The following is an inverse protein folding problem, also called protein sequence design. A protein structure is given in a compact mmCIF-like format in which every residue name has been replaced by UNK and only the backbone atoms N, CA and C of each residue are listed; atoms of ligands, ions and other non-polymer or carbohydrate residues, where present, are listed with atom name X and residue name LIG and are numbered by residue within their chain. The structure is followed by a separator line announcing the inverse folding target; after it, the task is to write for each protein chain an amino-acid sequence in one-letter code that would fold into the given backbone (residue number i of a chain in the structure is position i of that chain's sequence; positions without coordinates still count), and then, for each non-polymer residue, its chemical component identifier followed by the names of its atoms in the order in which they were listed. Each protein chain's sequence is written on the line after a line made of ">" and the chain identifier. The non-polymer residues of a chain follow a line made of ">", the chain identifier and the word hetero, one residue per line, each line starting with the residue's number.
data_IF_694673814744
#
_entry.id   IF_694673814744
#
_cell.length_a   1.000
_cell.length_b   1.000
_cell.length_c   1.000
_cell.angle_alpha   90.00
_cell.angle_beta   90.00
_cell.angle_gamma   90.00
#
_symmetry.space_group_name_H-M   'P 1'
#
loop_
_entity.id
_entity.type
_entity.pdbx_description
1 polymer ?
#
# COMPACT_ATOMS: atom_id res chain seq x y z
N UNK A 1 -1.01 7.98 11.38
CA UNK A 1 -1.66 6.48 11.17
C UNK A 1 -0.95 5.89 9.42
N UNK A 2 -1.36 6.78 8.35
CA UNK A 2 -0.59 5.84 7.09
C UNK A 2 0.96 6.73 6.81
N UNK A 3 0.97 7.46 7.28
CA UNK A 3 2.34 7.73 7.23
C UNK A 3 3.41 6.89 8.03
N UNK A 4 2.54 6.02 9.24
CA UNK A 4 3.96 5.44 9.68
C UNK A 4 3.58 3.93 9.24
N UNK A 5 1.90 3.68 8.48
CA UNK A 5 1.95 2.29 7.85
C UNK A 5 2.77 2.03 6.39
N UNK A 6 3.31 3.30 6.04
CA UNK A 6 4.46 3.17 4.46
C UNK A 6 5.81 3.74 5.19
N UNK A 7 5.55 4.10 6.44
CA UNK A 7 6.96 4.02 6.50
C UNK A 7 8.04 5.49 6.18
N UNK A 8 6.84 6.35 6.01
CA UNK A 8 7.19 7.43 5.12
C UNK A 8 8.47 8.40 6.35
N UNK A 9 8.46 8.41 7.38
CA UNK A 9 9.22 9.14 8.68
C UNK A 9 10.18 8.29 8.65
N UNK A 10 10.56 7.03 8.36
CA UNK A 10 11.74 6.57 8.59
C UNK A 10 13.32 7.13 7.99
N UNK A 11 14.04 7.34 8.72
CA UNK A 11 15.48 8.13 8.70
C UNK A 11 16.44 7.03 8.07
N UNK A 12 15.75 6.02 7.90
CA UNK A 12 16.71 4.76 7.45
C UNK A 12 16.36 4.34 6.31
N UNK A 13 16.95 4.56 4.89
CA UNK A 13 16.86 3.91 3.85
C UNK A 13 16.81 2.30 3.63
N UNK A 14 15.50 1.94 3.58
CA UNK A 14 15.73 0.43 4.12
C UNK A 14 14.10 0.08 3.70
N UNK A 15 13.98 0.52 2.28
CA UNK A 15 13.14 -0.74 1.27
C UNK A 15 13.05 -0.15 0.18
N UNK A 16 13.26 -0.84 -1.29
CA UNK A 16 13.82 -0.72 -2.32
C UNK A 16 12.27 0.09 -2.87
N UNK A 17 11.31 -0.78 -1.93
CA UNK A 17 9.92 0.14 -2.34
C UNK A 17 9.75 1.68 -1.90
N UNK A 18 10.58 2.04 -1.41
CA UNK A 18 10.48 3.27 -1.09
C UNK A 18 10.82 4.66 -2.14
N UNK A 19 12.07 3.70 -3.19
CA UNK A 19 12.37 4.22 -3.90
C UNK A 19 12.33 4.09 -5.45
N UNK A 20 10.93 3.06 -5.36
CA UNK A 20 10.35 2.90 -6.30
C UNK A 20 9.25 3.50 -6.25
N UNK A 21 8.16 3.78 -4.84
CA UNK A 21 7.09 4.53 -4.53
C UNK A 21 7.73 6.42 -4.98
N UNK A 22 8.37 6.44 -4.89
CA UNK A 22 9.45 8.24 -5.26
C UNK A 22 9.61 8.24 -6.68
N UNK A 23 10.08 7.45 -7.53
CA UNK A 23 10.14 7.51 -8.48
C UNK A 23 8.72 7.50 -8.82
N UNK A 24 7.00 6.48 -9.03
CA UNK A 24 6.25 7.06 -8.78
C UNK A 24 5.82 8.16 -8.82
N UNK A 25 5.77 8.76 -7.97
CA UNK A 25 5.70 10.28 -7.53
C UNK A 25 5.93 11.08 -8.21
N UNK A 26 7.25 11.35 -8.71
CA UNK A 26 8.13 12.00 -9.66
C UNK A 26 7.19 11.99 -11.00
N UNK A 27 6.79 10.98 -11.35
CA UNK A 27 5.84 11.06 -12.63
C UNK A 27 4.52 10.84 -12.20
N UNK A 28 4.01 10.44 -11.32
CA UNK A 28 2.39 11.10 -11.27
C UNK A 28 2.16 11.66 -9.61
N UNK A 29 1.50 12.80 -9.27
CA UNK A 29 0.96 14.07 -8.46
C UNK A 29 0.03 13.25 -7.68
N UNK A 30 -0.72 12.12 -8.43
CA UNK A 30 -1.85 11.82 -8.07
C UNK A 30 -1.30 9.98 -7.58
N UNK A 31 -0.02 9.61 -7.39
CA UNK A 31 0.27 8.35 -6.82
C UNK A 31 0.22 8.16 -5.17
N UNK A 32 0.37 9.35 -4.44
CA UNK A 32 -0.11 9.11 -3.29
C UNK A 32 -1.90 8.91 -3.23
N UNK A 33 -2.27 9.48 -3.55
CA UNK A 33 -3.79 9.52 -3.46
C UNK A 33 -4.21 8.11 -4.12
N UNK A 34 -4.12 7.65 -4.76
CA UNK A 34 -4.64 6.22 -5.87
C UNK A 34 -4.13 5.36 -4.69
N UNK A 35 -2.78 5.31 -4.36
CA UNK A 35 -2.24 4.21 -3.60
C UNK A 35 -2.97 3.91 -2.30
N UNK A 36 -3.79 5.42 -1.47
CA UNK A 36 -3.83 5.65 -0.06
C UNK A 36 -5.33 5.01 -0.35
N UNK A 37 -5.80 5.46 -1.26
CA UNK A 37 -7.30 4.19 -1.56
C UNK A 37 -7.46 3.14 -1.76
N UNK A 38 -6.36 2.64 -2.73
CA UNK A 38 -5.98 1.10 -2.66
C UNK A 38 -5.70 0.80 -1.49
N UNK A 39 -5.09 1.01 -0.37
CA UNK A 39 -4.44 0.51 0.72
C UNK A 39 -5.76 0.85 1.69
N UNK A 40 -6.48 1.41 1.89
CA UNK A 40 -8.16 1.20 2.55
C UNK A 40 -8.79 0.43 2.00
N UNK A 41 -8.93 -0.19 0.36
CA UNK A 41 -9.40 -0.98 -0.07
C UNK A 41 -8.91 -2.55 0.49
N UNK A 42 -7.92 -2.47 0.47
CA UNK A 42 -6.98 -3.91 0.69
C UNK A 42 -7.14 -4.28 2.09
N UNK A 43 -7.17 -3.46 3.08
CA UNK A 43 -7.71 -3.25 4.43
C UNK A 43 -8.89 -3.75 5.06
N UNK A 44 -9.60 -3.07 4.13
CA UNK A 44 -11.17 -3.53 4.59
C UNK A 44 -11.84 -4.30 3.53
N UNK A 45 -11.06 -5.15 2.75
CA UNK A 45 -11.47 -6.41 2.47
C UNK A 45 -10.22 -7.64 2.84
N UNK A 46 -9.62 -7.12 3.49
CA UNK A 46 -8.80 -8.10 4.67
C UNK A 46 -9.75 -8.29 5.64
N UNK A 47 -10.20 -6.83 6.24
CA UNK A 47 -11.10 -7.03 6.78
C UNK A 47 -11.86 -8.38 7.21
N UNK A 48 -12.75 -7.90 6.32
CA UNK A 48 -14.13 -8.34 6.08
C UNK A 48 -14.09 -10.33 5.81
N UNK A 49 -12.80 -10.52 4.97
CA UNK A 49 -12.55 -11.80 4.96
C UNK A 49 -12.02 -13.01 5.80
N UNK A 50 -11.36 -11.73 6.85
CA UNK A 50 -10.69 -12.58 8.02
C UNK A 50 -11.90 -12.74 9.53
N UNK A 51 -12.79 -11.97 9.04
CA UNK A 51 -14.03 -11.58 10.00
C UNK A 51 -13.48 -10.46 11.06
N UNK A 52 -12.67 -10.08 11.02
CA UNK A 52 -11.88 -9.20 11.58
C UNK A 52 -12.24 -8.58 12.91
N UNK A 53 -12.35 -8.19 14.50
CA UNK A 53 -12.28 -7.90 15.18
C UNK A 53 -11.65 -6.32 15.68
N UNK A 54 -12.24 -5.65 16.11
CA UNK A 54 -11.21 -4.40 16.87
C UNK A 54 -9.81 -4.58 17.12
N UNK A 55 -9.94 -6.39 17.86
CA UNK A 55 -8.50 -6.76 18.36
C UNK A 55 -7.37 -6.95 17.17
N UNK A 56 -7.95 -7.33 15.99
CA UNK A 56 -6.84 -7.76 14.52
C UNK A 56 -6.62 -6.45 13.94
N UNK A 57 -7.09 -5.35 14.53
CA UNK A 57 -6.86 -3.99 13.44
C UNK A 57 -5.10 -3.83 13.26
N UNK A 58 -4.31 -4.04 14.19
CA UNK A 58 -2.63 -4.30 14.04
C UNK A 58 -2.15 -5.37 13.11
N UNK A 59 -2.67 -6.43 13.18
CA UNK A 59 -2.77 -7.75 12.53
C UNK A 59 -3.22 -6.88 10.72
N UNK A 60 -4.19 -6.70 10.69
CA UNK A 60 -4.59 -6.43 9.27
C UNK A 60 -3.75 -5.01 8.69
N UNK A 61 -3.34 -3.82 9.72
CA UNK A 61 -2.28 -3.12 9.17
C UNK A 61 -1.08 -3.45 8.92
N UNK A 62 -0.87 -4.88 9.18
CA UNK A 62 0.79 -5.31 9.32
C UNK A 62 0.60 -5.88 8.01
N UNK A 63 -0.65 -6.65 7.58
CA UNK A 63 -1.09 -7.52 6.48
C UNK A 63 -1.39 -6.75 5.10
N UNK A 64 -1.85 -5.65 5.14
CA UNK A 64 -2.27 -4.75 4.20
C UNK A 64 -0.58 -3.78 3.81
N UNK A 65 -0.27 -3.75 4.67
CA UNK A 65 1.59 -2.84 4.15
C UNK A 65 1.98 -4.42 3.64
N UNK A 66 2.27 -5.34 3.88
CA UNK A 66 2.99 -6.36 3.30
C UNK A 66 2.43 -6.73 1.91
N UNK A 67 1.05 -6.49 1.63
CA UNK A 67 0.42 -6.84 0.33
C UNK A 67 0.93 -5.92 -0.24
N UNK A 68 0.87 -4.61 0.01
CA UNK A 68 0.87 -3.06 -0.81
C UNK A 68 2.57 -3.07 -1.10
N UNK A 69 3.41 -3.24 -0.27
CA UNK A 69 5.16 -3.63 -0.29
C UNK A 69 5.32 -4.71 -1.71
N UNK A 70 4.68 -5.91 -1.31
CA UNK A 70 4.54 -6.94 -2.47
C UNK A 70 4.63 -6.37 -4.03
N UNK A 71 3.42 -5.72 -4.11
CA UNK A 71 3.07 -5.45 -5.31
C UNK A 71 3.50 -4.36 -5.72
N UNK A 72 3.83 -3.19 -5.00
CA UNK A 72 5.19 -2.38 -6.12
C UNK A 72 6.60 -2.76 -6.31
N UNK A 73 6.26 -3.96 -5.55
CA UNK A 73 8.01 -4.50 -6.05
C UNK A 73 7.69 -5.63 -7.16
N UNK A 74 6.61 -5.54 -8.05
CA UNK A 74 6.33 -6.34 -9.00
C UNK A 74 6.70 -5.88 -9.93
N UNK A 75 7.56 -7.01 -11.31
CA UNK A 75 8.44 -6.08 -12.25
C UNK A 75 7.63 -5.49 -13.42
N UNK A 76 5.89 -5.48 -13.28
CA UNK A 76 5.49 -5.23 -14.27
C UNK A 76 4.40 -3.78 -13.50
N UNK A 77 4.93 -3.70 -12.28
CA UNK A 77 3.97 -2.37 -11.69
C UNK A 77 4.96 -1.16 -11.96
N UNK A 78 4.46 -0.39 -13.05
CA UNK A 78 5.19 0.86 -13.22
C UNK A 78 4.93 2.31 -12.58
N UNK A 79 3.09 1.80 -12.65
CA UNK A 79 2.27 3.24 -11.88
C UNK A 79 1.28 2.30 -11.14
N UNK A 80 1.03 3.15 -10.09
CA UNK A 80 -0.38 2.61 -9.09
C UNK A 80 -1.11 1.60 -9.65
N UNK A 81 -2.30 2.29 -11.21
CA UNK A 81 -3.34 1.88 -11.58
C UNK A 81 -2.88 0.90 -12.26
N UNK A 82 -1.28 -0.15 -12.36
CA UNK A 82 -0.81 -1.10 -12.50
C UNK A 82 -0.85 -2.16 -11.59
N UNK A 83 -1.16 -2.19 -10.18
CA UNK A 83 -1.09 -2.75 -8.98
C UNK A 83 -2.08 -3.78 -9.37
N UNK A 84 -2.34 -5.03 -8.97
CA UNK A 84 -3.63 -5.79 -8.89
C UNK A 84 -4.60 -5.59 -7.97
N UNK A 85 -4.36 -4.39 -6.68
CA UNK A 85 -5.05 -4.51 -5.73
C UNK A 85 -5.90 -3.18 -6.42
N UNK A 86 -5.40 -2.12 -7.49
CA UNK A 86 -6.07 -1.10 -8.13
C UNK A 86 -7.49 -1.89 -8.74
N UNK A 87 -7.54 -2.51 -8.72
CA UNK A 87 -9.05 -3.16 -9.62
C UNK A 87 -10.31 -3.79 -8.39
N UNK A 88 -9.70 -3.06 -7.14
CA UNK A 88 -10.57 -2.99 -6.28
C UNK A 88 -11.75 -1.60 -6.13
N UNK A 89 -10.36 -0.57 -6.86
CA UNK A 89 -11.39 0.79 -7.48
C UNK A 89 -12.03 1.10 -8.74
N UNK A 90 -12.05 0.08 -9.23
CA UNK A 90 -13.17 0.15 -10.53
C UNK A 90 -14.34 -1.25 -10.27
#
# INVERSE_FOLDING_TARGET
>A
MIMQMLDLQSTKPRTFVKAVFVQMLSEDEWAFDLLYCVAFLVMDKQWVEKNASYMDFNEILKSTRAQLEKELLLEDVLRIEDMPSYRLLC
#
